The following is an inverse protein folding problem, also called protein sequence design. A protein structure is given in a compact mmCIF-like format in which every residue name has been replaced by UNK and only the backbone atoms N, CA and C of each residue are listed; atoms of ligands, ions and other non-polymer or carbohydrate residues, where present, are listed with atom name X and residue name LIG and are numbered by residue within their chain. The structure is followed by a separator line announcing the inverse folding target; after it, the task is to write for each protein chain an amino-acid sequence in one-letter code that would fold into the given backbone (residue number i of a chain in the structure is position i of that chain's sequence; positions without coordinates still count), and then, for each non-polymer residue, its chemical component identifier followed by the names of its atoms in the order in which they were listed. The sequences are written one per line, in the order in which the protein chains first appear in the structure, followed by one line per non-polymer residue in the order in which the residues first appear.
data_IF_032571110391
#
_entry.id   IF_032571110391
#
_cell.length_a   1.000
_cell.length_b   1.000
_cell.length_c   1.000
_cell.angle_alpha   90.00
_cell.angle_beta   90.00
_cell.angle_gamma   90.00
#
_symmetry.space_group_name_H-M   'P 1'
#
loop_
_entity.id
_entity.type
_entity.pdbx_description
1 polymer ?
#
# COMPACT_ATOMS: atom_id res chain seq x y z
N UNK A 1 -8.25 -2.15 8.80
CA UNK A 1 -9.39 -1.14 7.88
C UNK A 1 -9.40 -1.91 6.35
N UNK A 2 -9.61 -1.40 5.56
CA UNK A 2 -9.19 -2.12 3.82
C UNK A 2 -8.28 -1.26 3.38
N UNK A 3 -7.91 -1.68 2.17
CA UNK A 3 -6.76 -1.18 1.16
C UNK A 3 -7.80 -0.29 0.58
N UNK A 4 -7.21 1.22 0.46
CA UNK A 4 -7.77 2.29 -0.31
C UNK A 4 -6.90 1.92 -2.08
N UNK A 5 -8.15 2.26 -2.78
CA UNK A 5 -7.51 2.37 -4.18
C UNK A 5 -6.82 3.56 -4.25
N UNK A 6 -5.76 3.50 -5.08
CA UNK A 6 -4.86 4.71 -5.26
C UNK A 6 -5.70 5.47 -6.45
N UNK A 7 -5.26 6.61 -6.66
CA UNK A 7 -5.75 7.67 -8.02
C UNK A 7 -4.20 7.53 -8.48
N UNK A 8 -4.61 7.17 -9.95
CA UNK A 8 -3.78 7.16 -11.04
C UNK A 8 -3.48 8.60 -11.70
N UNK A 9 -4.63 9.18 -11.73
CA UNK A 9 -4.76 10.62 -12.23
C UNK A 9 -4.35 11.61 -11.16
N UNK A 10 -3.78 11.55 -9.82
CA UNK A 10 -3.54 12.59 -9.11
C UNK A 10 -1.85 12.66 -9.46
N UNK A 11 -1.31 14.00 -9.16
CA UNK A 11 -0.32 14.50 -9.52
C UNK A 11 0.48 13.80 -7.95
N UNK A 12 0.33 12.91 -7.38
CA UNK A 12 1.44 12.13 -6.18
C UNK A 12 1.51 10.79 -6.79
N UNK A 13 2.91 10.82 -6.78
CA UNK A 13 3.40 9.24 -7.61
C UNK A 13 2.07 7.90 -6.58
N UNK A 14 2.33 7.23 -7.26
CA UNK A 14 1.74 5.91 -6.69
C UNK A 14 2.42 5.13 -5.37
N UNK A 15 3.97 5.38 -5.44
CA UNK A 15 4.51 4.85 -4.23
C UNK A 15 3.72 6.05 -2.47
N UNK A 16 4.37 6.84 -2.95
CA UNK A 16 3.89 8.21 -1.95
C UNK A 16 2.06 7.74 -1.90
N UNK A 17 1.34 7.42 -2.63
CA UNK A 17 0.07 7.24 -2.45
C UNK A 17 -0.35 5.73 -1.23
N UNK A 18 0.27 4.91 -1.43
CA UNK A 18 0.49 3.32 -0.97
C UNK A 18 1.55 3.63 0.11
N UNK A 19 2.54 4.20 0.34
CA UNK A 19 3.11 4.37 1.97
C UNK A 19 2.40 5.20 2.86
N UNK A 20 1.31 6.22 2.01
CA UNK A 20 0.39 7.17 3.17
C UNK A 20 -0.47 5.61 3.45
N UNK A 21 -1.27 5.09 2.43
CA UNK A 21 -2.21 3.92 2.99
C UNK A 21 -1.58 3.08 3.72
N UNK A 22 -0.60 2.39 3.91
CA UNK A 22 0.27 1.51 5.13
C UNK A 22 0.45 1.98 6.19
N UNK A 23 0.76 3.33 5.73
CA UNK A 23 1.09 3.86 7.35
C UNK A 23 -0.24 4.08 8.11
N UNK A 24 -1.04 4.45 7.67
CA UNK A 24 -2.55 4.83 7.66
C UNK A 24 -3.07 3.35 8.36
N UNK A 25 -2.76 1.88 7.89
CA UNK A 25 -3.23 0.72 8.31
C UNK A 25 -1.93 0.69 9.50
N UNK A 26 -1.30 0.57 9.31
CA UNK A 26 -0.09 0.25 10.57
C UNK A 26 -0.60 1.34 11.95
N UNK A 27 -0.47 2.71 11.77
CA UNK A 27 -1.02 3.11 12.69
C UNK A 27 -2.64 2.56 13.50
N UNK A 28 -3.12 1.94 12.89
CA UNK A 28 -4.82 1.20 13.23
C UNK A 28 -4.64 -0.24 13.74
N UNK A 29 -3.20 -0.62 13.70
CA UNK A 29 -2.82 -2.08 13.91
C UNK A 29 -3.41 -2.78 13.51
N UNK A 30 -3.69 -2.55 12.19
CA UNK A 30 -4.03 -3.76 11.07
C UNK A 30 -3.29 -5.14 10.78
N UNK A 31 -2.29 -4.79 11.23
CA UNK A 31 -0.83 -5.55 10.89
C UNK A 31 -0.16 -6.69 12.49
N UNK A 32 -1.22 -5.84 13.61
CA UNK A 32 -0.54 -6.39 14.74
C UNK A 32 -1.06 -7.65 15.04
N UNK A 33 -2.08 -8.74 14.24
CA UNK A 33 -2.54 -9.96 14.90
C UNK A 33 -1.47 -10.64 13.64
N UNK A 34 -0.77 -10.53 12.49
CA UNK A 34 -0.38 -11.53 11.57
C UNK A 34 0.91 -10.81 11.03
N UNK A 35 1.07 -11.55 9.44
CA UNK A 35 2.24 -11.00 9.29
C UNK A 35 2.22 -9.91 8.38
N UNK A 36 3.21 -8.75 8.36
CA UNK A 36 3.09 -7.98 6.93
C UNK A 36 2.87 -8.24 5.29
N UNK A 37 2.43 -7.83 4.79
CA UNK A 37 2.37 -8.34 3.44
C UNK A 37 3.53 -8.21 2.35
N UNK A 38 3.28 -9.25 1.71
CA UNK A 38 4.62 -9.23 0.53
C UNK A 38 4.42 -8.42 -0.08
N UNK A 39 5.53 -7.82 -1.22
CA UNK A 39 5.33 -7.31 -2.25
C UNK A 39 4.48 -7.66 -3.20
N UNK A 40 4.35 -9.11 -3.21
CA UNK A 40 3.52 -9.74 -4.46
C UNK A 40 2.00 -9.27 -3.85
N UNK A 41 1.60 -9.58 -2.56
CA UNK A 41 0.58 -9.80 -2.26
C UNK A 41 -0.38 -7.48 -2.20
N UNK A 42 0.83 -6.94 -2.04
CA UNK A 42 0.69 -5.48 -1.98
C UNK A 42 0.34 -5.06 -3.83
N UNK A 43 1.12 -5.81 -4.68
CA UNK A 43 1.18 -5.66 -6.06
C UNK A 43 -0.33 -6.12 -6.24
N UNK A 44 -1.16 -6.91 -6.10
CA UNK A 44 -2.05 -7.69 -6.46
C UNK A 44 -3.44 -6.74 -5.73
N UNK A 45 -3.07 -6.41 -4.31
CA UNK A 45 -3.88 -5.64 -4.04
C UNK A 45 -4.24 -4.55 -4.21
N UNK A 46 -3.15 -3.71 -4.70
CA UNK A 46 -3.14 -2.42 -5.81
C UNK A 46 -3.18 -2.10 -6.55
N UNK A 47 -2.88 -3.33 -7.20
CA UNK A 47 -2.77 -2.89 -9.00
C UNK A 47 -1.71 -2.25 -9.41
N UNK A 48 -0.49 -2.43 -8.65
CA UNK A 48 0.74 -1.39 -8.95
C UNK A 48 1.65 -2.69 -8.99
N UNK A 49 2.92 -2.12 -9.81
CA UNK A 49 4.40 -2.86 -9.80
C UNK A 49 4.94 -2.86 -8.85
N UNK A 50 5.57 -4.49 -8.29
CA UNK A 50 6.52 -4.53 -7.95
C UNK A 50 7.60 -3.26 -7.14
N UNK A 51 7.71 -3.05 -8.35
CA UNK A 51 8.70 -1.72 -7.79
C UNK A 51 8.26 -0.18 -7.40
N UNK A 52 6.94 -0.09 -7.84
CA UNK A 52 6.65 1.20 -6.86
C UNK A 52 5.92 0.46 -5.34
N UNK A 53 5.90 -0.59 -5.39
CA UNK A 53 5.59 -1.28 -3.99
C UNK A 53 7.38 -1.46 -3.15
N UNK A 54 8.47 -1.60 -3.42
CA UNK A 54 9.21 -1.43 -2.88
C UNK A 54 10.15 0.17 -2.68
N UNK A 55 9.11 0.84 -3.70
CA UNK A 55 10.18 2.40 -3.31
C UNK A 55 8.87 3.10 -2.12
N UNK A 56 7.54 2.59 -1.75
CA UNK A 56 6.79 2.82 -1.18
C UNK A 56 7.34 2.22 0.61
#
# INVERSE_FOLDING_TARGET
MSAQPLDRNSPLPLWAQLEADLQRRLDSGEFDDGPFPTDLALTNDYDVSRHTVREA
#
